data_IF_123315359311
#
_entry.id   IF_123315359311
#
_cell.length_a   1.000
_cell.length_b   1.000
_cell.length_c   1.000
_cell.angle_alpha   90.00
_cell.angle_beta   90.00
_cell.angle_gamma   90.00
#
_symmetry.space_group_name_H-M   'P 1'
#
loop_
_entity.id
_entity.type
_entity.pdbx_description
1 polymer ?
#
# COMPACT_ATOMS: atom_id res chain seq x y z
N UNK A 1 24.48 3.57 0.77
CA UNK A 1 23.73 3.94 1.32
C UNK A 1 22.54 3.38 1.16
N UNK A 2 21.92 2.49 1.80
CA UNK A 2 20.80 1.74 1.32
C UNK A 2 19.34 2.67 2.12
N UNK A 3 18.53 2.27 0.82
CA UNK A 3 17.14 2.81 0.94
C UNK A 3 16.03 1.87 1.96
N UNK A 4 15.53 3.08 3.09
CA UNK A 4 14.31 2.48 3.74
C UNK A 4 13.47 3.29 3.27
N UNK A 5 11.76 2.48 3.35
CA UNK A 5 11.05 2.85 3.39
C UNK A 5 10.49 2.82 4.85
N UNK A 6 9.71 4.14 5.59
CA UNK A 6 9.09 4.61 6.68
C UNK A 6 8.02 4.76 6.58
N UNK A 7 6.98 3.71 7.90
CA UNK A 7 6.00 4.13 7.30
C UNK A 7 5.05 4.05 8.74
N UNK A 8 4.32 5.31 8.93
CA UNK A 8 3.83 5.47 10.74
C UNK A 8 2.56 4.68 10.51
N UNK A 9 2.41 4.43 11.80
CA UNK A 9 1.42 2.79 11.80
C UNK A 9 0.57 3.54 12.28
N UNK A 10 -0.24 5.20 12.33
CA UNK A 10 -0.98 5.55 12.41
C UNK A 10 -2.10 6.01 11.61
N UNK A 11 -1.58 7.24 11.43
CA UNK A 11 -1.99 7.69 9.76
C UNK A 11 -1.23 7.37 8.64
N UNK A 12 -0.72 6.24 8.87
CA UNK A 12 0.04 4.93 7.60
C UNK A 12 0.84 5.78 6.41
N UNK A 13 1.03 6.85 6.66
CA UNK A 13 1.70 7.80 5.60
C UNK A 13 3.20 7.45 5.69
N UNK A 14 3.90 7.05 4.20
CA UNK A 14 5.10 6.98 3.68
C UNK A 14 6.11 7.46 3.13
N UNK A 15 6.78 7.57 3.93
CA UNK A 15 8.39 8.48 3.24
C UNK A 15 9.58 7.37 2.77
N UNK A 16 9.99 7.82 1.73
CA UNK A 16 11.54 7.15 1.23
C UNK A 16 12.64 7.88 1.88
N UNK A 17 13.22 7.39 2.61
CA UNK A 17 14.81 7.78 3.17
C UNK A 17 16.05 7.08 2.48
N UNK A 18 16.80 7.81 2.22
CA UNK A 18 18.07 7.10 1.44
C UNK A 18 19.08 8.23 2.48
N UNK A 19 19.13 7.66 3.49
CA UNK A 19 20.50 8.16 4.56
C UNK A 19 21.04 7.07 5.73
N UNK A 20 21.94 7.53 6.57
CA UNK A 20 22.47 7.07 7.45
C UNK A 20 21.93 6.71 8.43
N UNK A 21 20.94 7.84 8.59
CA UNK A 21 19.92 8.47 9.99
C UNK A 21 18.74 8.33 9.66
N UNK A 22 18.01 8.19 10.09
CA UNK A 22 16.07 7.61 10.58
C UNK A 22 16.24 8.39 11.92
N UNK A 23 15.17 9.48 12.11
CA UNK A 23 15.12 9.77 12.96
C UNK A 23 13.17 9.62 12.92
N UNK A 24 12.78 8.38 13.83
CA UNK A 24 11.51 8.19 14.17
C UNK A 24 10.59 9.32 15.28
N UNK A 25 9.90 9.71 14.86
CA UNK A 25 8.95 10.81 15.56
C UNK A 25 7.52 10.15 16.04
N UNK A 26 7.32 8.72 15.52
CA UNK A 26 6.12 8.17 15.77
C UNK A 26 6.41 7.17 16.08
N UNK A 27 5.70 6.25 16.19
CA UNK A 27 5.91 4.68 15.70
C UNK A 27 5.44 3.99 14.89
N UNK A 28 6.34 3.29 13.92
CA UNK A 28 6.99 3.50 12.63
C UNK A 28 7.04 1.88 11.90
N UNK A 29 6.73 1.31 10.90
CA UNK A 29 7.14 0.39 9.83
C UNK A 29 8.87 0.83 9.17
N UNK A 30 9.58 0.24 10.14
CA UNK A 30 11.04 0.56 9.06
C UNK A 30 11.11 -0.78 7.94
N UNK A 31 10.65 -0.15 6.81
CA UNK A 31 11.03 -1.41 5.60
C UNK A 31 12.31 -1.55 5.03
N UNK A 32 12.97 -2.10 4.37
CA UNK A 32 14.64 -2.26 4.07
C UNK A 32 14.46 -3.67 2.84
N UNK A 33 14.89 -3.48 1.37
CA UNK A 33 15.70 -4.25 0.63
C UNK A 33 16.59 -4.84 0.70
N UNK A 34 17.37 -4.45 1.98
CA UNK A 34 18.44 -5.54 2.24
C UNK A 34 18.40 -6.32 2.42
N UNK A 35 19.29 -7.14 2.23
CA UNK A 35 19.14 -9.08 2.89
C UNK A 35 19.55 -8.82 4.26
N UNK A 36 19.19 -9.80 4.90
CA UNK A 36 19.37 -9.74 6.54
C UNK A 36 20.65 -9.76 6.65
N UNK A 37 21.29 -11.19 5.78
CA UNK A 37 22.43 -11.52 5.65
C UNK A 37 23.70 -10.28 5.58
N UNK A 38 23.46 -9.01 4.45
CA UNK A 38 24.32 -8.28 4.81
C UNK A 38 24.39 -7.26 6.19
N UNK A 39 23.26 -7.19 7.32
CA UNK A 39 23.89 -7.12 8.44
C UNK A 39 24.85 -7.80 8.92
N UNK A 40 26.01 -6.90 9.94
CA UNK A 40 26.75 -7.67 10.74
C UNK A 40 26.62 -8.03 12.16
N UNK A 41 25.74 -6.83 12.68
CA UNK A 41 25.46 -6.90 13.77
C UNK A 41 24.19 -5.51 14.38
N UNK A 42 23.11 -6.18 15.01
CA UNK A 42 22.38 -5.27 15.43
C UNK A 42 22.60 -4.66 16.80
N UNK A 43 22.55 -3.33 17.56
CA UNK A 43 22.43 -3.22 18.66
C UNK A 43 21.91 -1.78 18.61
N UNK A 44 21.27 -1.94 20.19
CA UNK A 44 20.32 -1.28 21.01
C UNK A 44 21.82 -0.25 21.47
N UNK A 45 21.59 1.14 21.13
CA UNK A 45 22.00 2.22 21.82
C UNK A 45 21.39 3.17 22.33
N UNK A 46 20.58 3.12 23.69
CA UNK A 46 19.75 3.99 24.46
C UNK A 46 17.99 3.06 23.85
N UNK A 47 17.83 4.36 23.14
CA UNK A 47 16.26 4.38 22.31
C UNK A 47 16.43 3.98 21.15
N UNK A 48 18.02 4.04 20.40
CA UNK A 48 18.28 4.08 19.24
C UNK A 48 18.39 2.45 18.60
N UNK A 49 18.17 1.78 17.79
CA UNK A 49 18.78 0.83 16.40
C UNK A 49 19.96 1.07 15.88
N UNK A 50 20.87 0.60 16.18
CA UNK A 50 21.97 0.67 14.73
C UNK A 50 22.47 -0.83 14.39
N UNK A 51 22.62 -0.59 12.94
CA UNK A 51 22.79 -1.78 12.24
C UNK A 51 24.43 -1.40 11.54
N UNK A 52 25.09 -1.99 11.96
CA UNK A 52 26.24 -2.39 11.51
C UNK A 52 26.42 -2.98 10.38
N UNK A 53 26.47 -2.56 8.98
CA UNK A 53 26.40 -3.17 8.14
C UNK A 53 28.01 -4.37 7.28
N UNK A 54 27.77 -5.65 6.73
CA UNK A 54 29.36 -6.33 6.62
C UNK A 54 30.07 -5.96 5.40
N UNK A 55 29.63 -4.76 4.91
CA UNK A 55 29.60 -3.45 3.69
C UNK A 55 30.75 -2.46 4.45
N UNK A 56 30.47 -2.20 5.97
CA UNK A 56 31.59 -1.37 6.66
C UNK A 56 30.25 0.41 7.05
N UNK A 57 28.97 0.17 6.16
CA UNK A 57 28.23 1.00 6.50
C UNK A 57 27.35 0.80 7.74
N UNK A 58 27.28 1.69 8.55
CA UNK A 58 25.99 2.28 9.77
C UNK A 58 24.80 2.86 9.61
N UNK A 59 23.95 2.25 9.86
CA UNK A 59 23.06 3.27 10.05
C UNK A 59 22.16 3.03 11.22
N UNK A 60 21.71 4.51 11.73
CA UNK A 60 21.14 4.82 12.96
C UNK A 60 19.45 4.56 12.77
N UNK A 61 18.89 4.20 13.39
CA UNK A 61 17.57 4.63 13.46
C UNK A 61 17.35 4.95 14.81
N UNK A 62 16.96 6.09 14.86
CA UNK A 62 16.62 6.80 16.57
C UNK A 62 15.81 7.05 16.74
N UNK A 63 15.16 6.61 18.21
CA UNK A 63 14.10 6.45 18.24
C UNK A 63 13.25 5.28 18.50
N UNK A 64 13.96 4.03 17.51
CA UNK A 64 13.13 2.87 17.43
C UNK A 64 12.67 2.16 18.51
N UNK A 65 13.08 2.30 19.30
CA UNK A 65 12.70 1.34 21.16
C UNK A 65 11.96 2.67 22.12
N UNK A 66 11.52 3.57 21.36
CA UNK A 66 10.34 4.53 21.97
C UNK A 66 9.08 4.05 21.83
N UNK A 67 7.98 3.42 22.59
CA UNK A 67 6.86 3.02 22.65
C UNK A 67 5.77 4.34 22.52
N UNK A 68 4.90 4.55 21.35
CA UNK A 68 4.31 5.44 21.71
C UNK A 68 2.99 5.07 21.39
N UNK A 69 2.35 5.70 22.37
CA UNK A 69 1.00 5.13 22.70
C UNK A 69 0.23 3.90 22.52
N UNK A 70 1.46 2.69 23.71
CA UNK A 70 1.71 1.72 23.61
C UNK A 70 1.92 0.57 22.18
N UNK A 71 2.39 1.45 21.29
CA UNK A 71 3.09 1.07 20.11
C UNK A 71 4.36 1.06 20.07
N UNK A 72 4.57 0.27 19.78
CA UNK A 72 6.61 -0.17 19.29
C UNK A 72 6.44 0.56 17.43
N UNK A 73 7.75 0.72 17.26
CA UNK A 73 8.22 1.07 16.36
C UNK A 73 8.93 -0.74 15.58
N UNK A 74 8.60 -1.04 14.06
CA UNK A 74 9.27 -2.13 13.66
C UNK A 74 10.25 -2.02 12.91
N UNK A 75 11.24 -3.30 12.07
CA UNK A 75 11.90 -3.65 11.42
C UNK A 75 11.88 -4.67 10.53
N UNK A 76 11.36 -4.15 9.06
CA UNK A 76 11.35 -5.31 7.95
C UNK A 76 11.86 -5.25 7.51
N UNK A 77 12.86 -6.72 6.46
CA UNK A 77 13.41 -6.96 5.82
C UNK A 77 12.57 -7.64 4.26
N UNK A 78 12.35 -7.32 3.13
CA UNK A 78 12.23 -7.39 2.22
C UNK A 78 13.10 -8.70 1.17
N UNK A 79 13.16 -9.57 1.28
CA UNK A 79 13.88 -10.33 0.03
C UNK A 79 12.98 -11.47 -0.46
N UNK A 80 13.77 -11.80 -1.70
CA UNK A 80 13.30 -12.16 -2.74
C UNK A 80 12.42 -11.38 -3.26
N UNK A 81 11.82 -10.60 -3.29
CA UNK A 81 10.87 -9.48 -3.80
C UNK A 81 9.37 -9.48 -2.78
N UNK A 82 9.32 -10.46 -2.02
CA UNK A 82 8.08 -10.80 -1.40
C UNK A 82 8.07 -11.36 -0.09
N UNK A 83 9.28 -11.68 0.60
CA UNK A 83 9.35 -12.86 1.59
C UNK A 83 9.74 -11.60 2.51
N UNK A 84 9.08 -10.70 3.36
CA UNK A 84 8.98 -10.11 4.42
C UNK A 84 9.39 -10.81 5.98
N UNK A 85 10.57 -10.44 6.72
CA UNK A 85 11.19 -10.79 7.91
C UNK A 85 10.87 -9.99 8.97
N UNK A 86 10.39 -10.23 10.03
CA UNK A 86 10.20 -8.72 10.63
C UNK A 86 11.54 -9.07 11.68
N UNK A 87 12.21 -8.21 12.36
CA UNK A 87 13.07 -8.10 13.62
C UNK A 87 12.60 -8.20 14.89
N UNK A 88 12.58 -9.33 15.36
CA UNK A 88 12.37 -9.44 17.08
C UNK A 88 12.85 -8.18 17.84
N UNK A 89 13.80 -7.50 17.90
CA UNK A 89 14.37 -6.42 18.79
C UNK A 89 15.81 -7.17 19.57
N UNK A 90 15.59 -8.27 19.52
CA UNK A 90 17.27 -9.25 19.90
C UNK A 90 18.17 -9.52 18.53
N UNK A 91 18.10 -10.45 18.23
CA UNK A 91 18.55 -10.98 17.02
C UNK A 91 17.97 -12.15 16.25
N UNK A 92 16.78 -12.76 16.04
CA UNK A 92 15.58 -13.42 15.47
C UNK A 92 14.72 -12.91 14.75
N UNK A 93 14.57 -13.62 13.51
CA UNK A 93 13.72 -13.27 12.12
C UNK A 93 12.05 -13.76 12.19
N UNK A 94 11.13 -12.85 12.26
CA UNK A 94 9.79 -13.60 12.09
C UNK A 94 9.69 -13.48 10.89
N UNK A 95 9.41 -14.56 10.08
CA UNK A 95 8.46 -14.72 8.65
C UNK A 95 7.10 -13.82 9.02
N UNK A 96 6.71 -12.82 7.99
CA UNK A 96 5.12 -12.05 8.35
C UNK A 96 4.77 -12.69 7.07
N UNK A 97 2.97 -12.43 7.00
CA UNK A 97 2.28 -12.67 5.60
C UNK A 97 2.73 -10.79 5.43
N UNK A 98 2.75 -9.82 5.66
CA UNK A 98 2.80 -8.46 5.45
C UNK A 98 2.72 -7.73 6.08
N UNK A 99 3.15 -6.29 5.88
CA UNK A 99 3.40 -5.19 6.61
C UNK A 99 2.19 -4.89 8.24
N UNK A 100 1.02 -5.37 7.46
CA UNK A 100 -0.48 -5.15 8.24
C UNK A 100 -0.14 -6.44 9.57
N UNK A 101 0.27 -7.40 9.58
CA UNK A 101 0.92 -8.14 10.72
C UNK A 101 1.29 -7.11 12.22
N UNK A 102 2.04 -6.05 12.06
CA UNK A 102 2.44 -5.13 12.52
C UNK A 102 1.77 -4.27 12.75
N UNK A 103 0.68 -3.52 12.05
CA UNK A 103 -0.05 -2.50 12.48
C UNK A 103 -0.88 -2.88 13.79
N UNK A 104 -1.11 -1.74 14.63
CA UNK A 104 -1.76 -2.13 15.87
C UNK A 104 -3.27 -2.60 15.66
N UNK A 105 -4.19 -3.39 16.59
CA UNK A 105 -5.09 -3.56 16.72
C UNK A 105 -5.94 -2.41 16.68
N UNK A 106 -6.69 -1.86 15.94
CA UNK A 106 -7.64 -0.60 16.19
C UNK A 106 -8.99 -1.16 16.59
N UNK A 107 -9.59 -0.10 17.53
CA UNK A 107 -11.16 -0.78 17.81
C UNK A 107 -12.11 -0.41 16.63
N UNK A 108 -13.06 -1.66 16.47
CA UNK A 108 -13.72 -1.92 15.39
C UNK A 108 -14.55 -1.00 14.64
N UNK A 109 -14.56 0.42 15.36
CA UNK A 109 -14.87 1.40 14.35
C UNK A 109 -13.59 2.33 13.64
N UNK A 110 -12.48 1.99 13.49
CA UNK A 110 -11.46 2.52 12.75
C UNK A 110 -10.55 1.52 12.06
N UNK A 111 -10.60 0.31 12.22
CA UNK A 111 -10.54 -0.80 11.18
C UNK A 111 -10.30 -1.34 9.72
N UNK A 112 -12.23 -0.38 9.42
CA UNK A 112 -12.44 -0.40 7.72
C UNK A 112 -11.59 0.81 7.12
N UNK A 113 -10.89 1.54 7.22
CA UNK A 113 -9.97 2.12 6.70
C UNK A 113 -9.00 2.96 6.48
N UNK A 114 -7.93 2.17 7.23
CA UNK A 114 -6.51 2.48 6.94
C UNK A 114 -5.65 1.08 6.73
N UNK A 115 -5.35 0.09 5.96
CA UNK A 115 -4.38 0.78 4.62
C UNK A 115 -4.60 0.21 3.24
N UNK A 116 -4.12 0.22 1.67
CA UNK A 116 -4.57 -0.33 0.59
C UNK A 116 -3.43 -1.44 0.09
N UNK A 117 -2.53 -1.46 0.96
CA UNK A 117 -1.42 -2.51 0.26
C UNK A 117 -1.07 -3.87 0.87
N UNK A 118 -1.88 -4.78 0.16
CA UNK A 118 -1.55 -6.26 0.92
C UNK A 118 -1.30 -7.70 -0.83
N UNK A 119 -0.43 -7.34 -1.35
CA UNK A 119 -0.55 -9.22 -2.17
C UNK A 119 0.33 -9.65 -1.13
N UNK A 120 -0.62 -10.66 -0.57
CA UNK A 120 -0.13 -12.62 -0.35
C UNK A 120 0.27 -12.37 1.47
N UNK A 121 -0.57 -12.39 1.78
CA UNK A 121 -1.21 -13.83 2.56
C UNK A 121 -2.30 -14.52 2.83
N UNK A 122 -2.67 -15.72 3.13
CA UNK A 122 -4.25 -16.46 3.24
C UNK A 122 -4.04 -16.05 4.73
N UNK A 123 -5.92 -15.39 4.83
CA UNK A 123 -6.50 -15.53 6.34
C UNK A 123 -6.47 -17.19 6.73
N UNK A 124 -5.93 -17.84 7.85
CA UNK A 124 -5.93 -19.00 8.66
C UNK A 124 -5.92 -18.14 10.01
N UNK A 125 -7.31 -18.26 11.04
CA UNK A 125 -7.28 -18.74 11.78
C UNK A 125 -7.05 -17.96 13.20
N UNK A 126 -8.11 -16.85 13.76
CA UNK A 126 -8.89 -17.56 15.18
C UNK A 126 -8.19 -17.37 16.25
N UNK A 127 -9.10 -16.22 17.23
CA UNK A 127 -9.36 -16.39 18.51
C UNK A 127 -10.17 -15.28 18.96
N UNK A 128 -11.06 -15.19 20.13
CA UNK A 128 -11.90 -16.16 20.43
C UNK A 128 -13.37 -15.32 21.11
N UNK A 129 -14.87 -15.91 20.88
CA UNK A 129 -15.57 -14.91 21.81
C UNK A 129 -15.82 -13.90 22.96
N UNK A 130 -17.12 -13.06 22.50
CA UNK A 130 -17.88 -12.87 23.54
C UNK A 130 -19.50 -13.04 22.93
N UNK A 131 -20.30 -13.98 23.84
CA UNK A 131 -21.63 -13.90 23.66
C UNK A 131 -22.53 -12.48 23.71
N UNK A 132 -23.40 -12.09 22.65
CA UNK A 132 -24.76 -12.06 23.33
C UNK A 132 -25.81 -11.21 21.49
N UNK A 133 -26.64 -12.05 21.78
CA UNK A 133 -27.65 -12.21 20.77
C UNK A 133 -28.13 -10.88 19.90
N UNK A 134 -28.56 -11.12 18.79
CA UNK A 134 -29.38 -10.86 18.14
C UNK A 134 -29.89 -10.95 16.42
N UNK A 135 -30.65 -11.56 15.79
CA UNK A 135 -31.06 -11.94 14.04
C UNK A 135 -31.31 -10.17 13.48
N UNK A 136 -30.75 -10.75 12.16
CA UNK A 136 -31.29 -10.73 10.45
C UNK A 136 -29.43 -10.73 9.96
N UNK A 137 -30.04 -11.67 8.81
CA UNK A 137 -29.60 -11.89 7.58
C UNK A 137 -28.65 -10.54 6.93
N UNK A 138 -27.54 -10.53 7.30
CA UNK A 138 -26.51 -9.96 6.68
C UNK A 138 -26.12 -10.96 5.52
N UNK A 139 -26.05 -10.27 4.31
CA UNK A 139 -25.22 -11.13 3.25
C UNK A 139 -23.74 -11.46 3.23
N UNK A 140 -23.10 -12.20 3.09
CA UNK A 140 -21.81 -12.46 2.89
C UNK A 140 -21.39 -11.37 2.26
N UNK A 141 -20.58 -10.06 2.39
CA UNK A 141 -20.02 -9.17 2.94
C UNK A 141 -18.59 -9.45 1.69
N UNK A 142 -18.39 -8.97 0.80
CA UNK A 142 -17.08 -9.22 0.17
C UNK A 142 -15.86 -8.52 0.56
N UNK A 143 -15.16 -9.82 1.12
CA UNK A 143 -13.91 -9.50 2.05
C UNK A 143 -12.58 -9.53 0.83
N UNK A 144 -12.81 -9.81 -0.43
CA UNK A 144 -11.65 -10.14 -1.29
C UNK A 144 -10.88 -9.10 -1.69
N UNK A 145 -10.11 -8.15 -1.15
CA UNK A 145 -9.70 -6.99 -1.52
C UNK A 145 -9.56 -6.86 -3.12
N UNK A 146 -9.59 -6.49 -4.02
CA UNK A 146 -9.68 -5.89 -5.79
C UNK A 146 -7.93 -5.75 -6.23
N UNK A 147 -7.24 -6.30 -6.84
CA UNK A 147 -6.07 -6.45 -7.71
C UNK A 147 -6.88 -4.83 -8.41
N UNK A 148 -5.40 -3.94 -8.59
CA UNK A 148 -4.99 -2.82 -9.23
C UNK A 148 -5.72 -2.66 -10.49
N UNK A 149 -6.85 -2.14 -10.99
CA UNK A 149 -7.28 -2.09 -12.14
C UNK A 149 -6.28 -1.78 -13.28
N UNK A 150 -6.60 -2.25 -14.64
CA UNK A 150 -5.94 -1.88 -15.76
C UNK A 150 -6.06 -0.65 -16.44
N UNK A 151 -5.24 0.44 -16.64
CA UNK A 151 -5.91 1.86 -17.10
C UNK A 151 -4.99 1.78 -18.41
N UNK A 152 -5.69 2.27 -19.64
CA UNK A 152 -5.40 2.26 -21.02
C UNK A 152 -5.47 3.49 -21.73
N UNK A 153 -4.84 4.76 -21.86
CA UNK A 153 -5.06 5.64 -22.44
C UNK A 153 -5.04 5.46 -23.84
N UNK A 154 -6.37 6.06 -24.52
CA UNK A 154 -5.84 5.89 -25.85
C UNK A 154 -5.21 6.85 -26.73
N UNK A 155 -3.49 6.38 -26.78
CA UNK A 155 -2.70 7.15 -27.72
C UNK A 155 -2.35 6.60 -28.94
N UNK A 156 -2.97 5.47 -29.61
CA UNK A 156 -3.06 4.71 -30.69
C UNK A 156 -1.61 3.83 -30.41
N UNK A 157 -1.61 2.94 -29.71
CA UNK A 157 -0.49 2.34 -28.95
C UNK A 157 1.02 2.69 -29.33
N UNK A 158 0.94 3.93 -29.41
CA UNK A 158 2.74 4.22 -29.98
C UNK A 158 3.51 5.13 -28.61
N UNK A 159 2.85 5.41 -27.66
CA UNK A 159 3.31 5.71 -26.23
C UNK A 159 3.22 6.86 -26.30
N UNK A 160 2.94 8.02 -27.18
CA UNK A 160 2.62 9.47 -27.37
C UNK A 160 1.23 9.92 -27.70
N UNK A 161 0.38 10.55 -27.00
CA UNK A 161 -0.60 11.60 -26.69
C UNK A 161 -0.31 12.31 -28.25
N UNK A 162 -0.64 12.19 -29.21
CA UNK A 162 -0.57 13.06 -30.29
C UNK A 162 -2.08 14.06 -30.96
N UNK A 163 -2.21 15.07 -31.57
CA UNK A 163 -3.26 15.90 -31.63
C UNK A 163 -4.81 14.73 -32.35
N UNK A 164 -4.13 13.67 -33.19
CA UNK A 164 -4.98 13.24 -33.41
C UNK A 164 -5.96 12.05 -33.09
N UNK A 165 -5.29 12.04 -31.51
CA UNK A 165 -5.87 11.22 -30.72
C UNK A 165 -6.58 11.52 -29.57
N UNK A 166 -6.71 13.38 -29.79
CA UNK A 166 -7.48 13.89 -29.11
C UNK A 166 -8.96 13.67 -29.49
N UNK A 167 -9.95 13.66 -28.80
CA UNK A 167 -11.43 14.39 -28.95
C UNK A 167 -11.70 15.41 -29.56
N UNK A 168 -12.67 15.92 -29.88
CA UNK A 168 -13.13 17.24 -30.25
C UNK A 168 -13.06 18.25 -29.06
N UNK A 169 -12.62 17.82 -27.99
CA UNK A 169 -13.04 18.74 -26.63
C UNK A 169 -11.44 18.73 -26.18
N UNK A 170 -10.66 18.21 -27.03
CA UNK A 170 -9.12 18.80 -26.50
C UNK A 170 -8.86 17.55 -25.71
N UNK A 171 -10.07 16.38 -25.09
CA UNK A 171 -9.14 15.34 -24.20
C UNK A 171 -8.65 13.97 -25.02
N UNK A 172 -7.98 12.83 -24.33
CA UNK A 172 -8.01 11.94 -24.53
C UNK A 172 -8.60 10.96 -23.80
N UNK A 173 -9.43 9.60 -24.40
CA UNK A 173 -10.35 8.85 -23.30
C UNK A 173 -9.24 7.53 -23.02
N UNK A 174 -9.17 7.41 -21.63
CA UNK A 174 -8.76 6.57 -20.97
C UNK A 174 -9.54 5.20 -20.24
N UNK A 175 -9.51 3.96 -21.14
CA UNK A 175 -10.23 3.10 -19.91
C UNK A 175 -9.73 2.49 -19.32
N UNK A 176 -10.79 2.38 -18.59
CA UNK A 176 -10.22 1.21 -17.10
C UNK A 176 -11.05 0.09 -17.02
N UNK A 177 -10.17 -1.04 -16.99
CA UNK A 177 -10.72 -2.36 -17.14
C UNK A 177 -10.58 -3.41 -15.86
N UNK A 178 -11.64 -3.94 -15.15
CA UNK A 178 -11.48 -4.73 -14.22
C UNK A 178 -11.32 -6.03 -14.13
N UNK A 179 -10.38 -6.90 -14.65
CA UNK A 179 -9.83 -7.92 -14.70
C UNK A 179 -10.67 -9.30 -14.07
N UNK A 180 -11.39 -10.03 -14.67
CA UNK A 180 -12.19 -11.44 -13.72
C UNK A 180 -11.24 -11.39 -12.83
N UNK A 181 -11.88 -12.44 -11.75
CA UNK A 181 -11.48 -13.08 -10.34
C UNK A 181 -10.10 -12.53 -9.66
N UNK A 182 -10.46 -10.69 -10.00
CA UNK A 182 -9.18 -9.69 -9.28
C UNK A 182 -10.33 -8.96 -8.37
N UNK A 183 -10.92 -10.02 -7.77
CA UNK A 183 -11.36 -9.61 -6.38
C UNK A 183 -12.47 -8.58 -6.67
N UNK A 184 -12.88 -7.91 -7.58
CA UNK A 184 -13.94 -6.42 -8.00
C UNK A 184 -16.07 -7.07 -7.63
N UNK A 185 -16.27 -6.67 -6.95
CA UNK A 185 -17.49 -6.38 -6.63
C UNK A 185 -18.38 -5.62 -7.11
N UNK A 186 -19.50 -5.99 -7.30
CA UNK A 186 -20.84 -5.21 -7.25
C UNK A 186 -21.01 -4.40 -5.81
N UNK A 187 -20.63 -2.99 -5.90
CA UNK A 187 -20.99 -1.78 -4.61
C UNK A 187 -19.75 -1.58 -4.12
N UNK A 188 -18.65 -2.06 -4.53
CA UNK A 188 -17.14 -1.27 -4.58
C UNK A 188 -16.94 0.00 -5.01
N UNK A 189 -16.36 1.08 -4.15
CA UNK A 189 -15.71 1.92 -4.82
C UNK A 189 -14.89 2.10 -5.35
N UNK A 190 -15.01 2.59 -6.80
CA UNK A 190 -14.04 2.77 -7.87
C UNK A 190 -13.80 4.77 -7.13
N UNK A 191 -12.63 5.04 -7.53
CA UNK A 191 -11.77 6.48 -7.74
C UNK A 191 -11.20 6.39 -8.67
N UNK A 192 -11.33 7.20 -9.84
CA UNK A 192 -10.48 7.64 -11.06
C UNK A 192 -10.03 9.12 -11.43
N UNK A 193 -8.91 8.85 -11.21
CA UNK A 193 -8.37 10.89 -11.10
C UNK A 193 -6.96 10.93 -12.11
N UNK A 194 -6.90 11.90 -13.13
CA UNK A 194 -5.88 12.24 -13.79
C UNK A 194 -4.32 12.69 -12.89
N UNK A 195 -3.37 13.70 -13.87
CA UNK A 195 -2.27 13.39 -13.33
C UNK A 195 -2.02 14.64 -12.10
N UNK A 196 -3.31 15.48 -12.14
CA UNK A 196 -3.07 16.53 -11.11
C UNK A 196 -4.06 16.24 -9.85
N UNK A 197 -4.35 14.82 -9.91
CA UNK A 197 -5.15 13.94 -8.69
C UNK A 197 -6.44 14.63 -8.99
N UNK A 198 -7.32 15.39 -9.61
CA UNK A 198 -8.41 15.61 -9.72
C UNK A 198 -9.22 14.28 -10.13
N UNK A 199 -10.42 14.02 -9.41
CA UNK A 199 -11.11 13.12 -9.47
C UNK A 199 -12.39 12.76 -10.65
N UNK A 200 -11.75 12.36 -11.14
CA UNK A 200 -13.01 11.94 -12.73
C UNK A 200 -14.50 11.23 -12.47
N UNK A 201 -13.65 10.31 -11.61
CA UNK A 201 -14.96 9.68 -11.59
C UNK A 201 -14.79 9.35 -9.87
N UNK A 202 -16.02 8.92 -8.53
CA UNK A 202 -16.38 8.52 -7.69
C UNK A 202 -17.25 8.07 -6.93
N UNK A 203 -17.62 6.77 -7.17
CA UNK A 203 -18.82 5.77 -7.30
C UNK A 203 -18.91 4.72 -6.82
N UNK A 204 -19.62 3.79 -6.56
CA UNK A 204 -19.87 2.18 -6.74
C UNK A 204 -20.13 1.74 -8.57
N UNK A 205 -19.42 0.07 -8.31
CA UNK A 205 -19.34 -0.05 -9.27
C UNK A 205 -20.56 -0.95 -9.51
N UNK A 206 -21.08 -0.94 -10.88
CA UNK A 206 -22.33 -1.84 -11.16
C UNK A 206 -21.71 -2.81 -11.77
N UNK A 207 -22.67 -4.15 -12.23
CA UNK A 207 -22.06 -5.22 -13.14
C UNK A 207 -21.77 -4.81 -14.27
N UNK A 208 -22.44 -3.56 -15.17
CA UNK A 208 -21.96 -3.21 -16.78
C UNK A 208 -20.13 -2.28 -16.36
N UNK A 209 -19.88 -1.79 -15.39
CA UNK A 209 -18.12 -1.18 -15.20
C UNK A 209 -17.51 -2.96 -15.14
N UNK A 210 -18.14 -3.76 -14.61
CA UNK A 210 -17.12 -4.79 -14.45
C UNK A 210 -17.14 -5.58 -15.76
N UNK A 211 -18.09 -5.88 -16.94
CA UNK A 211 -18.25 -6.12 -17.73
C UNK A 211 -17.24 -5.50 -18.99
N UNK A 212 -17.71 -4.01 -18.91
CA UNK A 212 -17.02 -3.47 -19.74
C UNK A 212 -16.04 -2.34 -19.76
N UNK A 213 -15.69 -2.11 -18.33
CA UNK A 213 -15.19 -1.08 -18.02
C UNK A 213 -15.92 0.30 -17.59
N UNK A 214 -14.76 0.97 -17.57
CA UNK A 214 -15.10 2.60 -17.61
C UNK A 214 -14.32 3.15 -18.65
N UNK A 215 -15.02 4.19 -19.36
CA UNK A 215 -14.65 5.03 -20.03
C UNK A 215 -14.50 6.83 -18.96
N UNK A 216 -13.73 7.25 -18.96
CA UNK A 216 -13.00 8.56 -18.79
C UNK A 216 -12.50 9.39 -19.49
N UNK A 217 -12.65 10.47 -19.89
CA UNK A 217 -11.87 11.88 -21.29
C UNK A 217 -11.16 12.86 -19.72
N UNK A 218 -9.75 12.79 -20.31
CA UNK A 218 -8.80 13.34 -19.45
C UNK A 218 -8.38 14.15 -20.12
N UNK A 219 -7.52 15.00 -19.37
CA UNK A 219 -6.90 16.56 -20.25
C UNK A 219 -5.62 16.10 -20.32
N UNK A 220 -4.61 15.60 -21.33
CA UNK A 220 -3.52 15.31 -21.58
C UNK A 220 -2.70 16.65 -20.63
N UNK A 221 -1.48 16.09 -20.32
CA UNK A 221 -0.92 17.13 -19.33
C UNK A 221 0.37 17.70 -19.93
N UNK A 222 1.16 18.83 -19.93
CA UNK A 222 1.41 20.08 -20.78
C UNK A 222 2.37 19.01 -21.45
N UNK A 223 2.59 19.95 -22.86
CA UNK A 223 4.10 19.44 -23.43
C UNK A 223 5.48 19.06 -22.74
N UNK A 224 5.76 17.83 -22.79
CA UNK A 224 6.92 17.51 -22.02
C UNK A 224 6.71 16.54 -20.72
N UNK A 225 5.62 16.54 -20.21
CA UNK A 225 4.71 15.51 -19.06
C UNK A 225 4.11 14.41 -19.53
N UNK A 226 4.33 13.67 -18.47
CA UNK A 226 3.41 12.21 -18.72
C UNK A 226 1.90 12.55 -18.25
N UNK A 227 1.20 12.15 -19.15
CA UNK A 227 -0.61 12.24 -18.82
C UNK A 227 -0.52 10.50 -17.68
N UNK A 228 -0.86 10.60 -17.18
CA UNK A 228 -1.38 9.80 -16.27
C UNK A 228 -2.54 9.53 -15.99
N UNK A 229 -3.28 8.16 -15.80
CA UNK A 229 -5.06 8.30 -14.70
C UNK A 229 -4.52 7.38 -13.94
N UNK A 230 -4.81 7.63 -13.10
CA UNK A 230 -4.85 6.21 -11.39
C UNK A 230 -6.36 5.98 -11.33
N UNK A 231 -6.04 4.53 -11.06
CA UNK A 231 -7.64 3.90 -10.96
C UNK A 231 -7.48 3.34 -9.67
N UNK A 232 -8.48 3.34 -8.30
CA UNK A 232 -8.36 2.35 -7.40
C UNK A 232 -10.00 2.45 -6.88
N UNK A 233 -9.82 0.70 -6.73
CA UNK A 233 -11.83 0.31 -6.59
C UNK A 233 -11.18 -0.25 -4.57
N UNK A 234 -12.30 0.15 -3.99
CA UNK A 234 -11.69 -0.27 -2.26
C UNK A 234 -13.63 -0.70 -2.14
N UNK A 235 -13.55 -2.22 -1.73
CA UNK A 235 -14.67 -2.49 -0.71
C UNK A 235 -15.86 -1.55 -0.27
N UNK A 236 -16.75 -1.82 0.01
CA UNK A 236 -17.58 -1.32 0.50
C UNK A 236 -17.98 -1.08 2.31
#
# INVERSE_FOLDING_TARGET
MTNFIVIEKDSLNKSTVNAAQITLTEASIVHTKMSRDDVDEFIRDGNNLVLKLKNGEVVVIENFFIIYDDVASDLVFEEDGCVLYWFDGISGFKGIPGLEALLPAVESSQLVGLLPWLVGAAVVGGAAAIIDHNDKDEEPKDTTAPTAPTVEINDGDDGVINPSDLNADGTVDAKVTFPKDAGYSVGDTVVIKDQDGTELVKRPLTAEDLENGITVKVTPAAEGEDTVVTAVVTDP
#
